data_IF_576054094137
#
_entry.id   IF_576054094137
#
_cell.length_a   1.000
_cell.length_b   1.000
_cell.length_c   1.000
_cell.angle_alpha   90.00
_cell.angle_beta   90.00
_cell.angle_gamma   90.00
#
_symmetry.space_group_name_H-M   'P 1'
#
loop_
_entity.id
_entity.type
_entity.pdbx_description
1 polymer ?
#
# COMPACT_ATOMS: atom_id res chain seq x y z
N UNK A 1 -0.46 25.70 10.47
CA UNK A 1 -1.42 25.75 9.89
C UNK A 1 -2.54 26.07 8.85
N UNK A 2 -1.61 25.72 7.73
CA UNK A 2 -2.57 26.73 6.49
C UNK A 2 -2.36 25.32 5.40
N UNK A 3 -2.11 24.04 6.02
CA UNK A 3 -2.31 22.90 5.42
C UNK A 3 -3.83 22.12 5.63
N UNK A 4 -4.64 22.46 6.21
CA UNK A 4 -5.72 21.56 6.86
C UNK A 4 -6.89 22.66 5.88
N UNK A 5 -7.27 23.95 5.80
CA UNK A 5 -7.84 24.68 5.04
C UNK A 5 -8.00 24.06 3.62
N UNK A 6 -6.60 23.44 2.66
CA UNK A 6 -6.68 22.88 1.62
C UNK A 6 -6.57 21.14 1.56
N UNK A 7 -7.05 20.48 2.94
CA UNK A 7 -7.30 19.12 3.21
C UNK A 7 -8.15 18.73 2.71
N UNK A 8 -9.71 19.34 2.43
CA UNK A 8 -11.16 19.30 2.84
C UNK A 8 -11.32 18.57 1.85
N UNK A 9 -11.03 18.66 0.54
CA UNK A 9 -11.35 17.49 -0.86
C UNK A 9 -10.47 16.96 -1.40
N UNK A 10 -10.75 16.12 -2.41
CA UNK A 10 -9.66 15.25 -2.57
C UNK A 10 -9.06 16.09 -3.96
N UNK A 11 -9.34 16.82 -4.60
CA UNK A 11 -8.90 17.72 -5.83
C UNK A 11 -8.67 19.13 -5.63
N UNK A 12 -8.09 19.45 -3.98
CA UNK A 12 -8.18 20.40 -4.19
C UNK A 12 -6.34 21.00 -4.00
N UNK A 13 -5.90 21.83 -4.86
CA UNK A 13 -4.48 22.18 -4.51
C UNK A 13 -3.73 22.77 -3.46
N UNK A 14 -3.17 22.84 -3.07
CA UNK A 14 -2.79 23.91 -1.49
C UNK A 14 -1.90 24.93 -2.89
N UNK A 15 -1.59 26.25 -2.14
CA UNK A 15 -1.32 27.59 -2.68
C UNK A 15 0.55 27.24 -3.63
N UNK A 16 0.87 26.15 -2.72
CA UNK A 16 1.96 25.69 -3.67
C UNK A 16 2.06 24.60 -4.42
N UNK A 17 0.62 24.51 -5.25
CA UNK A 17 0.58 23.69 -6.16
C UNK A 17 0.11 22.00 -6.04
N UNK A 18 0.17 21.79 -4.71
CA UNK A 18 0.93 20.21 -4.18
C UNK A 18 -0.82 19.75 -3.83
N UNK A 19 -1.33 18.20 -4.10
CA UNK A 19 -2.38 17.48 -3.33
C UNK A 19 -1.90 17.56 -1.99
N UNK A 20 -2.22 18.30 -0.79
CA UNK A 20 -1.70 17.36 0.46
C UNK A 20 -2.16 16.05 0.23
N UNK A 21 -3.33 15.78 0.35
CA UNK A 21 -3.83 14.21 0.23
C UNK A 21 -3.14 12.93 0.00
N UNK A 22 -2.30 13.31 -1.35
CA UNK A 22 -1.21 12.01 -1.72
C UNK A 22 0.03 12.12 -1.08
N UNK A 23 0.27 13.28 -0.37
CA UNK A 23 1.40 13.00 0.56
C UNK A 23 1.04 12.42 1.69
N UNK A 24 0.05 12.67 2.24
CA UNK A 24 -0.53 11.91 3.37
C UNK A 24 -0.96 9.95 2.62
N UNK A 25 -1.55 10.01 2.00
CA UNK A 25 -1.30 8.59 1.82
C UNK A 25 -0.26 8.11 1.36
N UNK A 26 0.97 8.84 0.70
CA UNK A 26 2.80 7.92 0.23
C UNK A 26 2.91 8.00 2.08
N UNK A 27 2.75 8.53 2.61
CA UNK A 27 3.13 8.31 4.66
C UNK A 27 2.56 7.51 5.06
N UNK A 28 1.22 7.38 4.66
CA UNK A 28 1.09 5.83 5.14
C UNK A 28 1.20 4.43 4.45
N UNK A 29 1.52 4.44 3.15
CA UNK A 29 2.21 3.10 2.49
C UNK A 29 3.58 2.58 2.97
N UNK A 30 4.29 4.15 3.25
CA UNK A 30 5.64 4.20 4.11
C UNK A 30 5.50 3.50 5.28
N UNK A 31 4.63 3.86 6.14
CA UNK A 31 4.46 3.33 7.31
C UNK A 31 3.81 1.27 7.39
N UNK A 32 3.40 0.87 5.77
CA UNK A 32 2.67 -0.41 5.47
C UNK A 32 4.04 -1.25 6.18
N UNK A 33 3.62 -2.53 5.79
CA UNK A 33 4.47 -3.72 5.79
C UNK A 33 5.70 -3.86 5.11
N UNK A 34 7.16 -4.20 5.02
CA UNK A 34 7.48 -3.98 3.45
C UNK A 34 7.16 -5.58 2.81
N UNK A 35 7.11 -5.33 1.41
CA UNK A 35 7.57 -5.80 0.26
C UNK A 35 8.44 -5.86 -0.48
N UNK A 36 8.79 -7.40 -1.06
CA UNK A 36 9.98 -7.13 -2.17
C UNK A 36 9.24 -7.33 -3.06
N UNK A 37 9.87 -7.07 -4.74
CA UNK A 37 9.27 -7.39 -5.81
C UNK A 37 10.79 -7.93 -6.56
N UNK A 38 10.78 -9.19 -7.30
CA UNK A 38 12.07 -9.79 -7.93
C UNK A 38 11.20 -9.93 -9.52
N UNK A 39 11.90 -9.61 -10.71
CA UNK A 39 11.71 -9.80 -11.64
C UNK A 39 13.01 -10.55 -12.53
N UNK A 40 12.67 -12.07 -12.98
CA UNK A 40 13.36 -12.67 -13.27
C UNK A 40 12.95 -12.68 -15.15
N UNK A 41 14.27 -13.45 -15.96
CA UNK A 41 13.77 -14.00 -17.17
C UNK A 41 12.87 -14.53 -17.77
N UNK A 42 12.11 -15.05 -16.57
CA UNK A 42 10.99 -16.09 -17.25
C UNK A 42 9.72 -15.46 -15.91
N UNK A 43 9.75 -14.70 -14.77
CA UNK A 43 8.76 -15.29 -13.91
C UNK A 43 9.00 -14.24 -13.21
N UNK A 44 8.04 -13.21 -12.29
CA UNK A 44 7.72 -12.11 -11.04
C UNK A 44 7.71 -13.05 -9.75
N UNK A 45 8.03 -12.73 -8.88
CA UNK A 45 8.37 -13.10 -7.47
C UNK A 45 8.12 -11.45 -6.76
N UNK A 46 6.81 -12.08 -5.72
CA UNK A 46 6.50 -11.08 -4.84
C UNK A 46 6.26 -11.69 -3.50
N UNK A 47 7.29 -11.15 -2.46
CA UNK A 47 7.07 -11.56 -1.27
C UNK A 47 6.94 -10.01 -0.55
N UNK A 48 5.90 -10.75 1.08
CA UNK A 48 5.53 -9.62 1.58
C UNK A 48 5.45 -9.72 2.87
N UNK A 49 5.66 -9.78 3.80
CA UNK A 49 5.55 -9.56 5.17
C UNK A 49 3.78 -9.78 5.91
N UNK A 50 3.53 -11.00 5.83
CA UNK A 50 2.19 -10.81 6.70
C UNK A 50 1.92 -10.83 7.97
N UNK A 51 1.80 -9.92 8.63
CA UNK A 51 1.54 -10.20 10.04
C UNK A 51 0.29 -9.97 10.56
N UNK A 52 -0.10 -11.26 10.92
CA UNK A 52 -1.30 -11.56 11.82
C UNK A 52 -1.67 -10.62 12.94
N UNK A 53 -2.79 -9.70 13.27
CA UNK A 53 -2.26 -9.01 14.50
C UNK A 53 -3.40 -9.93 15.44
N UNK A 54 -3.80 -11.07 15.15
CA UNK A 54 -4.47 -11.83 16.14
C UNK A 54 -4.41 -13.65 15.93
N UNK A 55 -4.53 -14.19 16.97
CA UNK A 55 -4.56 -15.83 16.68
C UNK A 55 -6.20 -16.13 16.15
N UNK A 56 -6.92 -15.27 15.98
CA UNK A 56 -7.94 -15.69 15.67
C UNK A 56 -8.56 -15.04 14.09
N UNK A 57 -6.77 -14.84 13.49
CA UNK A 57 -7.45 -14.53 12.00
C UNK A 57 -7.35 -15.45 11.33
N UNK A 58 -8.07 -15.50 10.27
CA UNK A 58 -8.77 -16.81 9.23
C UNK A 58 -7.85 -16.85 8.21
N UNK A 59 -6.72 -17.79 7.79
CA UNK A 59 -6.02 -17.14 6.65
C UNK A 59 -7.10 -18.00 5.51
N UNK A 60 -7.86 -18.60 5.57
CA UNK A 60 -8.91 -18.77 4.11
C UNK A 60 -9.39 -17.59 3.66
N UNK A 61 -9.72 -16.04 4.41
CA UNK A 61 -9.98 -15.48 3.99
C UNK A 61 -9.07 -14.51 2.49
N UNK A 62 -8.03 -15.05 2.63
CA UNK A 62 -6.71 -14.28 1.49
C UNK A 62 -6.76 -15.18 0.10
N UNK A 63 -7.38 -14.62 -0.56
CA UNK A 63 -7.56 -15.04 -2.50
C UNK A 63 -6.19 -14.54 -2.99
N UNK A 64 -5.66 -15.19 -3.95
CA UNK A 64 -4.80 -14.70 -5.02
C UNK A 64 -5.79 -13.81 -5.51
N UNK A 65 -5.50 -13.23 -6.46
CA UNK A 65 -6.16 -12.32 -7.54
C UNK A 65 -5.99 -13.06 -9.07
N UNK A 66 -5.11 -13.78 -9.10
CA UNK A 66 -4.84 -14.61 -9.76
C UNK A 66 -4.17 -15.84 -10.16
N UNK A 67 -4.11 -16.68 -10.49
CA UNK A 67 -3.47 -18.35 -10.10
C UNK A 67 -2.25 -18.43 -10.76
N UNK A 68 -1.78 -17.48 -11.56
CA UNK A 68 -0.87 -17.07 -12.31
C UNK A 68 0.72 -16.48 -11.49
N UNK A 69 -0.44 -15.73 -10.42
CA UNK A 69 0.92 -15.00 -9.41
C UNK A 69 0.79 -16.05 -8.15
N UNK A 70 2.52 -16.15 -7.96
CA UNK A 70 3.02 -17.19 -6.70
C UNK A 70 3.72 -16.17 -5.84
N UNK A 71 2.85 -16.02 -4.71
CA UNK A 71 3.19 -15.27 -3.30
C UNK A 71 4.22 -16.00 -2.51
N UNK A 72 5.12 -15.35 -2.52
CA UNK A 72 5.90 -16.04 -0.73
C UNK A 72 5.72 -15.15 0.28
N UNK A 73 5.14 -16.71 0.74
CA UNK A 73 5.02 -15.74 2.75
C UNK A 73 6.03 -15.97 3.27
#
# INVERSE_FOLDING_TARGET
MSAERYSFSLTTFSPSGKLVKIEYALSAVASGAPSVGIKASNAVVLATEKKYNSVLFDEHSTFKVEESLITLE
#
